data_IF_416508685628
#
_entry.id   IF_416508685628
#
_cell.length_a   1.000
_cell.length_b   1.000
_cell.length_c   1.000
_cell.angle_alpha   90.00
_cell.angle_beta   90.00
_cell.angle_gamma   90.00
#
_symmetry.space_group_name_H-M   'P 1'
#
loop_
_entity.id
_entity.type
_entity.pdbx_description
1 polymer ?
#
# COMPACT_ATOMS: atom_id res chain seq x y z
N UNK A 1 -9.89 11.23 13.45
CA UNK A 1 -9.51 9.74 13.44
C UNK A 1 -9.89 8.89 13.71
N UNK A 2 -10.94 8.55 13.12
CA UNK A 2 -12.25 7.59 13.49
C UNK A 2 -11.87 5.84 13.27
N UNK A 3 -11.18 5.40 13.94
CA UNK A 3 -10.37 4.28 13.19
C UNK A 3 -9.46 4.02 12.14
N UNK A 4 -9.06 4.85 11.53
CA UNK A 4 -7.95 5.26 10.26
C UNK A 4 -6.51 4.39 11.28
N UNK A 5 -5.81 3.89 10.15
CA UNK A 5 -4.29 3.80 10.64
C UNK A 5 -3.76 4.42 9.28
N UNK A 6 -2.47 5.31 9.23
CA UNK A 6 -1.83 5.71 8.28
C UNK A 6 -0.22 5.65 8.55
N UNK A 7 0.58 5.05 7.69
CA UNK A 7 1.62 4.51 7.28
C UNK A 7 2.27 5.61 6.67
N UNK A 8 3.19 6.38 6.63
CA UNK A 8 3.69 6.67 5.40
C UNK A 8 5.08 6.99 5.51
N UNK A 9 5.27 6.30 3.82
CA UNK A 9 6.93 5.16 3.90
C UNK A 9 7.59 6.65 2.83
N UNK A 10 9.04 6.21 2.63
CA UNK A 10 9.45 6.74 1.84
C UNK A 10 9.73 6.03 0.53
N UNK A 11 10.06 6.61 -0.96
CA UNK A 11 9.85 5.43 -2.16
C UNK A 11 11.35 5.76 -2.83
N UNK A 12 12.09 7.05 -2.08
CA UNK A 12 13.71 7.23 -2.80
C UNK A 12 14.50 6.23 -2.35
N UNK A 13 14.30 5.19 -2.42
CA UNK A 13 15.28 3.77 -1.96
C UNK A 13 16.42 4.14 -2.46
N UNK A 14 17.16 4.32 -3.59
CA UNK A 14 18.31 4.63 -2.94
C UNK A 14 18.88 5.74 -2.44
N UNK A 15 17.95 6.82 -1.82
CA UNK A 15 18.84 7.73 -0.68
C UNK A 15 18.54 7.22 0.41
N UNK A 16 17.74 6.66 0.54
CA UNK A 16 17.48 5.74 2.32
C UNK A 16 18.44 4.53 2.47
N UNK A 17 18.89 3.81 2.09
CA UNK A 17 19.41 2.59 2.08
C UNK A 17 19.08 1.16 1.72
N UNK A 18 17.72 1.68 0.86
CA UNK A 18 16.77 0.55 0.26
C UNK A 18 15.75 0.37 0.65
N UNK A 19 14.45 -0.22 0.33
CA UNK A 19 13.22 -0.79 0.42
C UNK A 19 13.23 -2.12 0.75
N UNK A 20 14.20 -2.78 0.52
CA UNK A 20 14.22 -4.34 0.66
C UNK A 20 13.73 -4.59 2.68
N UNK A 21 13.22 -5.65 2.57
CA UNK A 21 12.81 -6.48 3.94
C UNK A 21 14.13 -5.78 5.07
N UNK A 22 15.07 -6.19 4.79
CA UNK A 22 16.31 -6.02 5.61
C UNK A 22 16.79 -4.74 5.62
N UNK A 23 16.27 -3.73 5.07
CA UNK A 23 16.29 -2.45 5.12
C UNK A 23 15.82 -1.45 6.36
N UNK A 24 16.38 -0.52 7.05
CA UNK A 24 15.57 0.63 8.01
C UNK A 24 14.25 0.18 8.02
N UNK A 25 14.00 0.86 6.91
CA UNK A 25 12.11 1.11 6.53
C UNK A 25 11.99 0.21 6.62
N UNK A 26 11.96 -1.11 5.69
CA UNK A 26 11.36 -2.46 6.08
C UNK A 26 11.42 -3.41 6.72
N UNK A 27 12.42 -3.10 8.02
CA UNK A 27 12.23 -3.45 9.38
C UNK A 27 11.60 -2.60 10.55
N UNK A 28 11.53 -1.65 10.47
CA UNK A 28 10.60 -0.69 10.51
C UNK A 28 9.29 -0.98 10.36
N UNK A 29 8.81 -1.13 9.62
CA UNK A 29 7.60 -1.58 8.68
C UNK A 29 6.76 -3.06 9.62
N UNK A 30 8.13 -3.97 9.42
CA UNK A 30 7.68 -5.00 10.25
C UNK A 30 7.38 -5.19 11.07
N UNK A 31 8.19 -4.22 11.98
CA UNK A 31 7.90 -4.28 13.55
C UNK A 31 6.85 -2.92 14.04
N UNK A 32 6.24 -2.48 13.03
CA UNK A 32 4.95 -2.07 13.30
C UNK A 32 3.89 -2.42 13.68
N UNK A 33 3.49 -2.77 15.07
CA UNK A 33 2.40 -3.70 15.76
C UNK A 33 1.07 -3.15 15.30
N UNK A 34 0.50 -4.31 14.87
CA UNK A 34 -1.19 -4.33 14.43
C UNK A 34 -1.84 -4.00 16.41
N UNK A 35 -1.29 -3.18 17.02
CA UNK A 35 -1.90 -2.87 18.08
C UNK A 35 -3.35 -2.00 18.05
N UNK A 36 -4.45 -2.53 18.28
CA UNK A 36 -5.59 -1.81 18.64
C UNK A 36 -6.24 -2.01 17.21
N UNK A 37 -6.41 -3.17 16.61
CA UNK A 37 -7.23 -3.34 15.24
C UNK A 37 -8.01 -1.94 14.25
N UNK A 38 -6.94 -1.13 13.31
CA UNK A 38 -7.54 -0.36 13.36
C UNK A 38 -8.86 -1.15 12.27
N UNK A 39 -10.07 -0.09 12.03
CA UNK A 39 -10.77 -0.22 11.41
C UNK A 39 -10.43 -0.51 10.19
N UNK A 40 -9.59 0.59 9.60
CA UNK A 40 -8.63 0.53 8.10
C UNK A 40 -7.02 1.17 8.46
N UNK A 41 -6.77 0.54 7.06
CA UNK A 41 -5.12 0.86 7.46
C UNK A 41 -4.83 1.42 5.92
N UNK A 42 -4.33 2.52 6.03
CA UNK A 42 -3.77 3.33 4.73
C UNK A 42 -2.04 3.42 5.02
N UNK A 43 -1.53 3.44 3.42
CA UNK A 43 -0.13 3.64 3.68
C UNK A 43 -0.25 4.62 2.53
N UNK A 44 1.33 5.32 2.35
CA UNK A 44 1.41 6.63 1.20
C UNK A 44 2.87 6.90 1.20
N UNK A 45 3.19 6.53 0.07
CA UNK A 45 4.58 7.25 -0.14
C UNK A 45 4.25 7.82 -2.06
N UNK A 46 5.43 8.10 -2.24
CA UNK A 46 5.67 9.16 -3.46
C UNK A 46 5.30 8.00 -4.81
N UNK A 47 6.42 7.50 -5.23
CA UNK A 47 6.42 6.73 -6.47
C UNK A 47 5.78 5.43 -6.30
N UNK A 48 4.97 5.20 -7.26
CA UNK A 48 3.63 4.38 -7.36
C UNK A 48 4.38 2.78 -7.78
N UNK A 49 3.80 2.15 -7.35
CA UNK A 49 4.24 0.58 -7.03
C UNK A 49 4.12 -0.19 -8.93
N UNK A 50 2.27 0.49 -8.56
CA UNK A 50 1.71 0.21 -9.98
C UNK A 50 1.75 1.90 -10.55
N UNK A 51 1.74 1.99 -12.33
CA UNK A 51 1.74 3.49 -12.41
C UNK A 51 0.36 2.67 -13.67
N UNK A 52 -0.27 3.71 -13.67
CA UNK A 52 -0.98 4.00 -15.25
C UNK A 52 -0.59 4.87 -16.17
N UNK A 53 0.32 5.36 -15.91
CA UNK A 53 0.61 7.07 -16.72
C UNK A 53 2.16 6.65 -17.15
N UNK A 54 2.30 6.77 -18.16
CA UNK A 54 3.17 6.54 -19.03
C UNK A 54 4.56 7.47 -18.90
N UNK A 55 4.39 8.73 -17.90
CA UNK A 55 6.01 9.12 -18.32
C UNK A 55 6.78 8.61 -16.90
N UNK A 56 6.11 8.07 -16.21
CA UNK A 56 6.82 7.38 -14.58
C UNK A 56 6.72 6.73 -14.51
N UNK A 57 5.73 5.73 -15.06
CA UNK A 57 5.87 4.08 -14.68
C UNK A 57 5.65 3.43 -13.38
N UNK A 58 6.03 2.22 -13.29
CA UNK A 58 6.04 1.63 -12.36
C UNK A 58 7.03 1.69 -11.36
N UNK A 59 7.29 2.12 -10.25
CA UNK A 59 8.73 1.67 -9.17
C UNK A 59 8.89 0.60 -8.38
N UNK A 60 9.62 -0.39 -9.51
CA UNK A 60 9.90 -1.29 -9.16
C UNK A 60 10.66 -1.72 -7.35
N UNK A 61 11.50 -0.92 -7.44
CA UNK A 61 12.37 -0.98 -5.98
C UNK A 61 11.47 -1.10 -4.76
N UNK A 62 10.53 -0.48 -4.50
CA UNK A 62 9.32 -0.12 -3.29
C UNK A 62 8.47 -1.67 -3.41
N UNK A 63 8.83 -2.93 -4.30
CA UNK A 63 8.43 -3.89 -4.40
C UNK A 63 7.99 -4.85 -3.05
N UNK A 64 9.14 -4.93 -2.14
CA UNK A 64 8.93 -5.50 -1.18
C UNK A 64 8.36 -4.86 0.47
N UNK A 65 7.88 -3.81 0.29
CA UNK A 65 7.34 -3.19 1.31
C UNK A 65 5.73 -2.94 0.67
N UNK A 66 5.64 -2.91 -0.68
CA UNK A 66 4.15 -3.20 -1.35
C UNK A 66 4.12 -4.62 -0.45
N UNK A 67 4.55 -6.10 -0.69
CA UNK A 67 3.96 -7.24 -0.67
C UNK A 67 3.96 -7.29 1.28
N UNK A 68 4.79 -6.50 2.28
CA UNK A 68 4.32 -6.38 3.17
C UNK A 68 3.35 -6.02 3.48
N UNK A 69 3.41 -5.15 3.20
CA UNK A 69 1.58 -4.22 3.15
C UNK A 69 0.53 -5.03 3.13
N UNK A 70 0.67 -6.00 1.71
CA UNK A 70 -0.23 -7.04 1.19
C UNK A 70 -0.61 -7.73 2.14
N UNK A 71 0.68 -8.11 3.22
CA UNK A 71 0.43 -9.51 4.01
C UNK A 71 -0.04 -9.07 4.96
N UNK A 72 0.34 -7.79 5.61
CA UNK A 72 -0.22 -7.24 6.59
C UNK A 72 -1.37 -6.65 6.79
N UNK A 73 -2.55 -6.93 5.77
CA UNK A 73 -3.47 -6.60 5.39
C UNK A 73 -4.01 -4.97 5.10
N UNK A 74 -3.22 -4.02 4.43
CA UNK A 74 -3.31 -2.96 4.42
C UNK A 74 -4.13 -2.87 3.44
N UNK A 75 -5.39 -1.84 3.45
CA UNK A 75 -6.93 -1.97 2.80
C UNK A 75 -6.19 -1.18 1.62
N UNK A 76 -5.78 0.34 1.59
CA UNK A 76 -5.19 1.12 0.68
C UNK A 76 -3.96 1.80 0.56
N UNK A 77 -3.45 2.13 -0.27
CA UNK A 77 -2.33 2.28 -0.93
C UNK A 77 -2.40 2.91 -1.18
N UNK A 78 -2.10 4.60 -1.06
CA UNK A 78 -1.99 6.20 -1.83
C UNK A 78 -0.44 6.10 -2.52
N UNK A 79 -0.32 6.74 -3.76
CA UNK A 79 0.72 7.13 -4.61
C UNK A 79 0.40 8.53 -5.12
N UNK A 80 1.53 8.69 -5.14
CA UNK A 80 2.06 10.31 -6.38
C UNK A 80 2.50 10.51 -7.60
N UNK A 81 3.35 10.82 -7.83
CA UNK A 81 4.65 10.85 -8.76
C UNK A 81 4.08 11.38 -10.38
N UNK A 82 3.15 10.59 -10.59
CA UNK A 82 2.18 10.96 -11.85
C UNK A 82 1.27 11.71 -12.05
N UNK A 83 2.44 12.64 -13.06
CA UNK A 83 1.40 14.49 -12.63
C UNK A 83 0.49 14.31 -14.50
N UNK A 84 -0.38 13.30 -14.13
CA UNK A 84 -1.54 12.82 -14.89
C UNK A 84 -2.20 13.82 -14.96
N UNK A 85 -2.77 14.34 -16.65
CA UNK A 85 -3.92 15.60 -16.86
C UNK A 85 -5.32 14.82 -16.92
N UNK A 86 -5.24 13.62 -17.21
CA UNK A 86 -6.23 12.99 -17.08
C UNK A 86 -6.73 11.49 -16.66
N UNK A 87 -7.50 11.17 -15.87
CA UNK A 87 -7.45 9.99 -14.99
C UNK A 87 -8.11 8.79 -15.65
N UNK A 88 -7.49 7.43 -15.86
CA UNK A 88 -7.81 6.36 -16.62
C UNK A 88 -8.46 5.06 -15.78
N UNK A 89 -9.20 4.45 -16.42
CA UNK A 89 -10.02 3.52 -15.97
C UNK A 89 -9.23 2.05 -14.76
N UNK A 90 -9.70 1.83 -14.07
CA UNK A 90 -9.02 1.02 -13.63
C UNK A 90 -8.65 -0.86 -14.23
N UNK A 91 -7.98 -0.94 -14.19
CA UNK A 91 -7.13 -2.32 -14.83
C UNK A 91 -5.53 -2.80 -14.79
N UNK A 92 -4.69 -2.85 -13.72
CA UNK A 92 -4.06 -3.45 -13.71
C UNK A 92 -4.19 -4.46 -11.94
N UNK A 93 -5.05 -5.28 -11.70
CA UNK A 93 -5.00 -5.98 -10.61
C UNK A 93 -3.61 -7.05 -10.75
N UNK A 94 -2.61 -6.63 -9.92
CA UNK A 94 -1.33 -7.68 -10.27
C UNK A 94 -1.78 -8.81 -9.81
N UNK A 95 -1.14 -10.32 -10.68
CA UNK A 95 -1.74 -11.65 -10.48
C UNK A 95 -1.62 -12.32 -9.06
N UNK A 96 -2.64 -11.53 -8.28
CA UNK A 96 -3.23 -12.50 -7.34
C UNK A 96 -4.78 -12.83 -7.46
N UNK A 97 -4.93 -14.28 -7.22
CA UNK A 97 -5.93 -14.64 -6.99
C UNK A 97 -7.27 -14.15 -6.31
N UNK A 98 -8.02 -14.53 -6.79
CA UNK A 98 -9.49 -13.36 -6.45
C UNK A 98 -9.76 -13.90 -4.58
N UNK A 99 -9.21 -12.37 -4.07
CA UNK A 99 -9.50 -12.22 -2.95
C UNK A 99 -11.30 -12.55 -2.63
N UNK A 100 -11.44 -13.61 -2.21
CA UNK A 100 -12.88 -14.02 -1.18
C UNK A 100 -13.30 -12.95 -1.26
N UNK A 101 -14.43 -12.26 -1.45
CA UNK A 101 -15.25 -10.75 -0.74
C UNK A 101 -15.85 -11.25 0.66
N UNK A 102 -15.67 -11.10 1.66
CA UNK A 102 -16.26 -11.47 2.63
C UNK A 102 -17.10 -10.73 2.87
N UNK A 103 -18.33 -11.66 2.56
CA UNK A 103 -19.27 -10.63 2.54
C UNK A 103 -20.11 -10.26 4.20
N UNK A 104 -19.77 -8.92 4.59
CA UNK A 104 -20.51 -8.59 5.59
C UNK A 104 -21.71 -8.77 5.81
N UNK A 105 -22.32 -9.99 6.59
CA UNK A 105 -23.66 -9.97 6.89
C UNK A 105 -23.76 -8.81 8.30
N UNK A 106 -24.87 -8.37 8.08
CA UNK A 106 -24.97 -7.02 9.18
C UNK A 106 -26.18 -8.32 10.08
N UNK A 107 -25.49 -8.27 10.93
CA UNK A 107 -26.24 -9.45 12.07
C UNK A 107 -27.14 -7.60 13.14
N UNK A 108 -28.23 -7.38 12.30
CA UNK A 108 -29.25 -6.54 13.52
C UNK A 108 -29.67 -7.39 14.51
N UNK A 109 -28.64 -6.62 15.59
CA UNK A 109 -29.35 -7.26 16.99
C UNK A 109 -30.77 -6.25 16.89
N UNK A 110 -32.15 -6.61 17.19
CA UNK A 110 -32.94 -6.37 18.52
C UNK A 110 -32.89 -7.32 19.19
#
# INVERSE_FOLDING_TARGET
>A
MGGWRVLVLTSECDEIGGCRDGSDEGRWLAGQPAAGTPRCTLAAWHRPRFSSGEEHGDHQPVAPLWAQLQKAGVDVVLNGHGHLRTPRAAGRVGEGGPARARRVRRRHRR
#
